data_IF_352536463980
#
_entry.id   IF_352536463980
#
_cell.length_a   1.000
_cell.length_b   1.000
_cell.length_c   1.000
_cell.angle_alpha   90.00
_cell.angle_beta   90.00
_cell.angle_gamma   90.00
#
_symmetry.space_group_name_H-M   'P 1'
#
loop_
_entity.id
_entity.type
_entity.pdbx_description
1 polymer ?
#
# COMPACT_ATOMS: atom_id res chain seq x y z
N UNK A 1 46.98 -16.22 -18.76
CA UNK A 1 45.57 -15.54 -19.08
C UNK A 1 44.30 -16.09 -18.81
N UNK A 2 43.87 -15.90 -17.58
CA UNK A 2 42.07 -15.92 -17.15
C UNK A 2 41.59 -14.84 -16.78
N UNK A 3 41.15 -13.81 -17.41
CA UNK A 3 40.60 -12.44 -17.31
C UNK A 3 39.16 -12.90 -15.94
N UNK A 4 39.23 -12.60 -14.71
CA UNK A 4 37.97 -12.92 -13.77
C UNK A 4 37.10 -11.70 -14.62
N UNK A 5 36.28 -11.56 -14.94
CA UNK A 5 34.98 -11.39 -15.20
C UNK A 5 33.69 -10.95 -14.06
N UNK A 6 34.63 -9.90 -13.40
CA UNK A 6 33.52 -9.78 -12.11
C UNK A 6 31.59 -9.27 -12.73
N UNK A 7 30.98 -9.80 -12.97
CA UNK A 7 29.48 -9.13 -13.11
C UNK A 7 28.96 -8.54 -11.88
N UNK A 8 29.40 -6.98 -11.75
CA UNK A 8 28.29 -6.04 -10.84
C UNK A 8 27.17 -6.32 -11.52
N UNK A 9 26.17 -7.22 -10.62
CA UNK A 9 24.53 -6.94 -10.60
C UNK A 9 24.48 -5.16 -9.81
N UNK A 10 24.18 -4.88 -11.05
CA UNK A 10 23.31 -3.29 -10.28
C UNK A 10 22.36 -4.09 -9.74
N UNK A 11 21.90 -4.01 -8.55
CA UNK A 11 20.82 -4.10 -7.94
C UNK A 11 20.32 -2.57 -7.50
N UNK A 12 19.04 -2.75 -8.97
CA UNK A 12 18.06 -1.49 -8.43
C UNK A 12 17.73 -0.75 -7.60
N UNK A 13 17.83 -0.61 -6.35
CA UNK A 13 17.16 -0.63 -5.18
C UNK A 13 16.76 1.36 -5.76
N UNK A 14 15.09 0.91 -6.09
CA UNK A 14 14.96 1.66 -6.11
C UNK A 14 14.43 1.98 -4.84
N UNK A 15 15.17 2.96 -3.88
CA UNK A 15 14.41 3.48 -2.34
C UNK A 15 14.08 5.05 -3.13
N UNK A 16 12.47 5.11 -3.28
CA UNK A 16 11.98 5.93 -3.28
C UNK A 16 12.55 6.79 -1.99
N UNK A 17 13.50 7.81 -2.03
CA UNK A 17 13.59 8.45 -1.00
C UNK A 17 12.44 9.76 -0.68
N UNK A 18 12.29 9.76 0.32
CA UNK A 18 10.72 10.12 1.15
C UNK A 18 11.64 11.43 1.33
N UNK A 19 10.94 12.61 0.40
CA UNK A 19 11.30 13.52 0.49
C UNK A 19 11.31 14.31 1.78
N UNK A 20 12.03 16.10 2.50
CA UNK A 20 12.33 16.39 3.33
C UNK A 20 12.97 15.74 4.65
N UNK A 21 14.04 14.69 3.93
CA UNK A 21 14.59 14.41 5.02
C UNK A 21 13.54 13.48 5.78
N UNK A 22 12.69 13.27 5.08
CA UNK A 22 11.54 12.35 6.25
C UNK A 22 12.52 10.57 6.09
N UNK A 23 11.84 9.65 7.35
CA UNK A 23 11.94 8.29 7.22
C UNK A 23 10.92 7.37 6.68
N UNK A 24 9.55 8.15 7.53
CA UNK A 24 8.64 7.14 7.09
C UNK A 24 7.45 8.36 6.61
N UNK A 25 6.00 7.76 6.46
CA UNK A 25 4.95 8.93 5.89
C UNK A 25 3.76 7.92 6.29
N UNK A 26 2.64 8.45 6.69
CA UNK A 26 1.31 7.75 6.83
C UNK A 26 0.34 9.41 6.57
N UNK A 27 -0.93 8.52 6.30
CA UNK A 27 -2.03 8.95 5.36
C UNK A 27 -2.07 8.87 3.79
N UNK A 28 -0.87 8.29 3.10
CA UNK A 28 -0.92 8.35 1.89
C UNK A 28 -1.30 7.33 0.97
N UNK A 29 -2.22 6.39 1.73
CA UNK A 29 -2.39 5.05 1.12
C UNK A 29 -4.51 4.86 0.68
N UNK A 30 -4.65 4.47 -0.57
CA UNK A 30 -5.55 4.12 -0.93
C UNK A 30 -5.47 2.28 -0.85
N UNK A 31 -6.72 2.07 0.22
CA UNK A 31 -6.73 0.00 0.23
C UNK A 31 -7.45 -0.02 -0.85
N UNK A 32 -7.00 -1.19 -1.49
CA UNK A 32 -8.09 -2.14 -2.76
C UNK A 32 -8.21 -3.22 -2.08
N UNK A 33 -9.22 -3.46 -1.50
CA UNK A 33 -9.79 -4.68 -0.53
C UNK A 33 -9.82 -6.06 -1.15
N UNK A 34 -9.89 -5.84 -2.31
CA UNK A 34 -10.57 -6.75 -3.71
C UNK A 34 -9.29 -7.34 -4.21
N UNK A 35 -8.02 -6.55 -4.38
CA UNK A 35 -6.74 -6.72 -4.42
C UNK A 35 -5.77 -6.98 -3.48
N UNK A 36 -6.02 -6.97 -2.06
CA UNK A 36 -5.11 -7.47 -1.01
C UNK A 36 -4.44 -6.49 -1.27
N UNK A 37 -4.30 -5.03 -1.71
CA UNK A 37 -3.36 -4.19 -1.92
C UNK A 37 -3.48 -2.46 -1.44
N UNK A 38 -2.50 -1.91 -1.24
CA UNK A 38 -2.48 -0.52 -0.82
C UNK A 38 -1.92 0.40 -1.93
N UNK A 39 -2.67 1.15 -2.33
CA UNK A 39 -1.17 2.29 -3.43
C UNK A 39 -1.27 3.61 -3.04
N UNK A 40 -0.46 3.99 -2.88
CA UNK A 40 0.14 5.47 -2.85
C UNK A 40 -0.15 6.66 -3.86
N UNK A 41 -0.98 7.10 -2.84
CA UNK A 41 -1.59 8.37 -3.36
C UNK A 41 -0.66 9.11 -4.01
N UNK A 42 0.64 9.69 -2.77
CA UNK A 42 1.51 10.53 -3.34
C UNK A 42 2.68 10.07 -4.46
N UNK A 43 2.15 9.11 -4.75
CA UNK A 43 3.71 8.58 -5.64
C UNK A 43 3.14 7.81 -7.03
N UNK A 44 1.91 7.28 -6.36
CA UNK A 44 1.22 6.79 -7.47
C UNK A 44 0.92 7.06 -8.78
N UNK A 45 1.33 6.57 -9.99
CA UNK A 45 1.06 7.72 -11.48
C UNK A 45 -0.36 7.16 -11.68
N UNK A 46 -0.97 5.91 -11.65
CA UNK A 46 -1.46 4.94 -11.80
C UNK A 46 -2.98 5.41 -11.40
N UNK A 47 -2.95 5.87 -9.90
CA UNK A 47 -4.14 5.94 -9.35
C UNK A 47 -4.55 7.44 -9.69
N UNK A 48 -6.23 6.73 -9.77
CA UNK A 48 -7.35 8.04 -9.99
C UNK A 48 -8.48 7.78 -9.30
N UNK A 49 -9.51 8.87 -8.88
CA UNK A 49 -11.08 8.41 -8.71
C UNK A 49 -11.86 8.60 -9.92
N UNK A 50 -12.91 8.44 -10.00
CA UNK A 50 -13.98 8.96 -11.08
C UNK A 50 -14.99 9.35 -10.53
N UNK A 51 -15.24 9.75 -9.05
CA UNK A 51 -16.46 10.19 -8.20
C UNK A 51 -17.19 9.52 -8.06
N UNK A 52 -16.77 7.92 -7.86
CA UNK A 52 -17.46 6.82 -7.42
C UNK A 52 -16.05 5.75 -7.04
N UNK A 53 -15.57 5.48 -7.65
CA UNK A 53 -14.49 4.57 -7.48
C UNK A 53 -12.84 4.85 -7.56
N UNK A 54 -12.21 4.35 -6.64
CA UNK A 54 -10.98 4.58 -7.03
C UNK A 54 -10.27 3.15 -7.99
N UNK A 55 -8.91 3.33 -8.96
CA UNK A 55 -8.98 2.72 -9.61
C UNK A 55 -7.15 2.71 -9.97
N UNK A 56 -6.85 1.93 -9.99
CA UNK A 56 -5.16 1.90 -9.94
C UNK A 56 -4.58 0.34 -10.67
N UNK A 57 -3.55 0.35 -11.50
CA UNK A 57 -3.12 -0.34 -11.98
C UNK A 57 -1.82 -0.84 -11.03
N UNK A 58 -2.19 -1.99 -10.42
CA UNK A 58 -1.22 -2.97 -9.64
C UNK A 58 -0.83 -4.28 -9.67
N UNK A 59 0.76 -4.34 -8.94
CA UNK A 59 1.20 -5.20 -9.58
C UNK A 59 1.05 -6.46 -8.66
N UNK A 60 -0.16 -7.43 -9.13
CA UNK A 60 0.22 -8.93 -8.29
C UNK A 60 0.53 -9.82 -8.55
N UNK A 61 0.88 -10.85 -7.96
CA UNK A 61 1.35 -12.15 -7.70
C UNK A 61 0.15 -13.08 -8.38
N UNK A 62 0.82 -13.70 -9.76
CA UNK A 62 0.35 -14.22 -10.61
C UNK A 62 0.53 -16.31 -9.77
N UNK A 63 1.62 -16.37 -9.80
CA UNK A 63 1.82 -17.52 -9.47
C UNK A 63 2.71 -17.62 -8.13
N UNK A 64 2.83 -18.72 -7.09
CA UNK A 64 3.76 -18.44 -6.11
C UNK A 64 4.79 -19.64 -6.38
N UNK A 65 5.85 -19.66 -5.97
CA UNK A 65 7.12 -20.91 -5.64
C UNK A 65 6.34 -22.13 -5.13
N UNK A 66 5.80 -21.64 -4.01
CA UNK A 66 4.96 -22.82 -2.94
C UNK A 66 3.53 -22.24 -2.44
N UNK A 67 3.14 -23.50 -2.33
CA UNK A 67 1.46 -22.91 -1.32
C UNK A 67 1.81 -22.34 0.14
N UNK A 68 2.49 -22.06 0.95
CA UNK A 68 3.21 -22.04 2.20
C UNK A 68 2.78 -20.83 2.30
N UNK A 69 3.14 -20.13 3.73
CA UNK A 69 3.11 -18.94 4.07
C UNK A 69 4.01 -18.01 3.66
N UNK A 70 4.88 -18.34 3.40
CA UNK A 70 6.32 -17.52 3.12
C UNK A 70 6.73 -17.49 1.87
N UNK A 71 5.99 -17.63 1.16
CA UNK A 71 5.97 -18.03 -0.52
C UNK A 71 6.24 -17.24 -1.29
N UNK A 72 7.63 -17.20 -1.67
CA UNK A 72 8.06 -16.23 -2.82
C UNK A 72 7.42 -16.06 -4.33
N UNK A 73 7.02 -14.70 -4.94
CA UNK A 73 5.79 -15.16 -5.71
C UNK A 73 7.36 -14.97 -7.09
N UNK A 74 6.86 -15.82 -7.97
CA UNK A 74 7.93 -16.44 -9.07
C UNK A 74 7.13 -15.69 -10.39
N UNK A 75 6.02 -15.43 -10.43
CA UNK A 75 5.11 -14.50 -11.74
C UNK A 75 4.14 -13.30 -11.65
N UNK A 76 4.49 -11.84 -11.76
CA UNK A 76 3.77 -10.78 -11.18
C UNK A 76 2.78 -10.85 -12.44
N UNK A 77 1.31 -9.95 -12.19
CA UNK A 77 0.76 -9.77 -13.75
C UNK A 77 0.57 -8.44 -12.99
N UNK A 78 0.12 -7.01 -14.09
CA UNK A 78 -0.70 -5.85 -13.62
C UNK A 78 -2.30 -6.27 -13.98
N UNK A 79 -3.08 -5.73 -13.04
CA UNK A 79 -4.12 -5.94 -12.80
C UNK A 79 -4.77 -4.17 -12.70
N UNK A 80 -5.92 -3.99 -13.38
CA UNK A 80 -6.30 -2.51 -12.91
C UNK A 80 -7.59 -3.34 -11.56
N UNK A 81 -7.10 -2.52 -10.86
CA UNK A 81 -7.66 -2.64 -9.35
C UNK A 81 -8.88 -1.53 -9.52
N UNK A 82 -10.17 -1.63 -8.91
CA UNK A 82 -11.26 -1.18 -8.47
C UNK A 82 -11.43 -1.33 -6.98
N UNK A 83 -11.80 0.23 -6.71
CA UNK A 83 -12.23 0.30 -4.87
C UNK A 83 -13.31 1.45 -4.81
N UNK A 84 -14.51 1.06 -4.58
CA UNK A 84 -15.52 1.86 -3.89
C UNK A 84 -14.81 2.81 -3.00
N UNK A 85 -15.22 4.17 -3.21
CA UNK A 85 -14.74 5.51 -1.95
C UNK A 85 -16.12 4.97 -0.80
N UNK A 86 -17.13 4.21 -0.36
CA UNK A 86 -18.14 4.10 0.04
C UNK A 86 -17.88 2.18 -0.17
N UNK A 87 -17.67 1.68 0.89
CA UNK A 87 -17.66 0.18 1.27
C UNK A 87 -17.95 -0.24 2.38
N UNK A 88 -18.01 -1.15 2.71
CA UNK A 88 -17.60 -2.22 4.16
C UNK A 88 -16.52 -3.40 4.46
N UNK A 89 -16.31 -3.26 5.42
CA UNK A 89 -15.29 -4.28 5.85
C UNK A 89 -15.28 -5.25 7.17
N UNK A 90 -15.26 -5.83 7.49
CA UNK A 90 -15.25 -7.03 8.44
C UNK A 90 -14.46 -6.33 9.60
N UNK A 91 -14.86 -5.79 11.00
CA UNK A 91 -13.71 -4.89 12.27
C UNK A 91 -14.19 -6.42 12.96
N UNK A 92 -13.40 -6.78 13.89
CA UNK A 92 -13.37 -7.74 15.01
C UNK A 92 -14.07 -6.98 15.99
N UNK A 93 -15.48 -7.36 16.65
CA UNK A 93 -16.07 -6.69 17.67
C UNK A 93 -15.77 -7.20 19.12
N UNK A 94 -14.92 -8.11 19.09
CA UNK A 94 -14.69 -9.18 20.46
C UNK A 94 -13.29 -9.89 20.20
N UNK A 95 -12.75 -9.77 20.90
CA UNK A 95 -11.33 -10.66 21.43
C UNK A 95 -11.80 -11.84 22.71
N UNK A 96 -11.06 -12.79 22.63
CA UNK A 96 -10.90 -13.72 23.27
C UNK A 96 -9.33 -14.23 23.91
N UNK A 97 -8.78 -13.99 25.27
CA UNK A 97 -7.38 -13.79 25.93
C UNK A 97 -6.63 -12.52 25.75
N UNK A 98 -6.97 -11.77 25.30
CA UNK A 98 -6.06 -10.38 25.37
C UNK A 98 -6.51 -9.04 24.34
N UNK A 99 -6.25 -8.43 24.78
CA UNK A 99 -5.88 -6.89 23.37
C UNK A 99 -5.17 -8.08 22.29
N UNK A 100 -5.44 -8.27 21.35
CA UNK A 100 -4.86 -9.09 19.96
C UNK A 100 -4.98 -10.74 19.96
N UNK A 101 -5.45 -11.44 21.17
CA UNK A 101 -5.81 -12.71 20.73
C UNK A 101 -7.17 -13.20 19.73
N UNK A 102 -6.84 -14.13 19.53
CA UNK A 102 -8.25 -14.55 18.15
C UNK A 102 -9.53 -13.87 18.72
N UNK A 103 -9.73 -13.41 17.50
CA UNK A 103 -11.20 -12.78 17.44
C UNK A 103 -12.62 -13.59 17.41
N UNK A 104 -13.80 -13.87 18.15
CA UNK A 104 -14.30 -14.58 18.42
C UNK A 104 -15.76 -13.80 17.46
N UNK A 105 -15.93 -12.09 17.59
CA UNK A 105 -16.98 -12.00 16.89
C UNK A 105 -16.23 -10.80 15.60
N UNK A 106 -17.20 -10.94 14.37
CA UNK A 106 -16.94 -10.14 13.42
C UNK A 106 -18.21 -9.78 12.88
N UNK A 107 -17.42 -7.76 13.29
CA UNK A 107 -18.99 -7.11 12.56
C UNK A 107 -18.50 -6.42 11.00
N UNK A 108 -19.93 -6.11 10.30
CA UNK A 108 -19.97 -5.04 9.17
C UNK A 108 -19.78 -4.04 9.25
N UNK A 109 -18.59 -3.38 9.27
CA UNK A 109 -18.62 -1.81 9.26
C UNK A 109 -18.39 -1.29 8.47
N UNK A 110 -19.17 0.26 7.95
CA UNK A 110 -18.67 1.30 6.61
C UNK A 110 -17.34 1.61 6.40
N UNK A 111 -16.78 1.42 5.52
CA UNK A 111 -15.17 1.65 5.20
C UNK A 111 -15.52 2.89 4.35
N UNK A 112 -14.82 4.37 4.24
CA UNK A 112 -15.08 5.75 3.45
C UNK A 112 -13.44 5.93 3.50
N UNK A 113 -13.33 5.90 2.28
CA UNK A 113 -11.77 6.33 1.69
C UNK A 113 -11.68 7.81 1.05
N UNK A 114 -11.69 8.74 1.57
CA UNK A 114 -11.33 9.99 0.76
C UNK A 114 -10.71 10.02 -0.50
N UNK A 115 -11.10 11.00 -1.29
CA UNK A 115 -10.28 11.61 -2.55
C UNK A 115 -9.00 12.32 -1.73
N UNK A 116 -9.61 13.17 -0.87
CA UNK A 116 -8.55 13.90 -0.43
C UNK A 116 -7.72 13.32 0.90
N UNK A 117 -6.36 13.83 1.26
CA UNK A 117 -5.65 12.86 1.84
C UNK A 117 -4.45 14.12 2.34
N UNK A 118 -4.44 13.90 3.43
CA UNK A 118 -4.04 14.74 4.55
C UNK A 118 -2.11 13.60 4.54
N UNK A 119 -1.43 13.88 4.49
CA UNK A 119 0.09 13.07 3.82
C UNK A 119 1.03 13.75 5.24
N UNK A 120 1.58 13.26 6.38
CA UNK A 120 2.50 13.55 7.39
C UNK A 120 3.53 12.50 6.78
N UNK A 121 4.90 13.30 6.80
CA UNK A 121 5.88 13.10 6.66
C UNK A 121 6.33 13.31 8.37
N UNK A 122 7.70 12.46 8.48
CA UNK A 122 8.10 12.29 9.59
C UNK A 122 10.08 12.14 9.38
N UNK A 123 10.48 12.46 10.25
CA UNK A 123 12.36 12.33 10.31
C UNK A 123 12.32 10.65 11.36
N UNK A 124 11.33 10.51 11.71
CA UNK A 124 11.82 9.33 12.54
C UNK A 124 11.24 7.72 11.47
N UNK A 125 11.29 6.77 11.83
CA UNK A 125 10.59 5.74 11.32
C UNK A 125 9.26 5.13 12.35
N UNK A 126 9.44 5.74 13.50
CA UNK A 126 8.59 5.59 14.44
C UNK A 126 7.00 6.45 14.33
N UNK A 127 7.42 7.38 13.76
CA UNK A 127 6.03 8.45 13.00
C UNK A 127 6.15 9.62 14.22
N UNK A 128 7.31 9.73 15.25
CA UNK A 128 7.08 11.27 16.44
C UNK A 128 7.24 12.45 15.70
N UNK A 129 8.59 12.28 15.23
CA UNK A 129 9.19 14.13 14.84
C UNK A 129 8.16 14.67 13.46
N UNK A 130 7.42 14.76 13.45
CA UNK A 130 6.56 15.05 12.39
C UNK A 130 7.87 16.48 11.41
N UNK A 131 7.54 16.04 10.34
CA UNK A 131 8.58 17.36 9.42
C UNK A 131 7.65 18.23 8.56
N UNK A 132 6.35 17.69 8.10
CA UNK A 132 5.77 17.87 6.79
C UNK A 132 4.08 17.68 7.20
N UNK A 133 3.84 18.50 6.74
CA UNK A 133 2.28 17.73 5.82
C UNK A 133 1.66 18.43 4.98
N UNK A 134 1.33 17.64 3.79
CA UNK A 134 0.83 17.85 2.42
C UNK A 134 -0.54 17.05 2.45
N UNK A 135 -0.82 18.45 1.91
CA UNK A 135 -2.72 17.96 1.44
C UNK A 135 -2.91 17.47 0.16
N UNK A 136 -3.05 16.63 -0.33
CA UNK A 136 -3.29 16.23 -1.86
C UNK A 136 -4.94 15.61 -2.28
N UNK A 137 -5.33 15.57 -3.38
CA UNK A 137 -6.42 15.56 -4.01
C UNK A 137 -5.87 13.65 -5.00
N UNK A 138 -6.47 13.12 -5.01
CA UNK A 138 -6.30 12.01 -5.59
C UNK A 138 -6.51 12.15 -6.74
N UNK A 139 -6.29 12.27 -8.41
CA UNK A 139 -6.64 12.64 -9.91
C UNK A 139 -7.74 12.28 -10.04
N UNK A 140 -8.46 12.80 -11.18
CA UNK A 140 -9.89 12.47 -11.80
C UNK A 140 -8.96 11.51 -12.61
N UNK A 141 -10.15 10.14 -13.43
CA UNK A 141 -9.12 9.70 -14.14
C UNK A 141 -9.59 9.99 -15.45
N UNK A 142 -9.00 10.29 -16.44
CA UNK A 142 -8.55 10.88 -17.83
C UNK A 142 -9.07 9.71 -19.08
#
# INVERSE_FOLDING_TARGET
>A
MKKLLVLLALVSTSAFALPYNAKSMSGDKVHFQKASTWVNSYYSKSLCFDGTDFHAVVRKCAEWETSEDNRRCVKYIMVNATQPQESTRQRCASYEGGEDDRCTEWETVRYFQSENKTIKFFRDEDMQDLVKTVKITVPSCN
#
